data_IF_511774084938
#
_entry.id   IF_511774084938
#
_cell.length_a   1.000
_cell.length_b   1.000
_cell.length_c   1.000
_cell.angle_alpha   90.00
_cell.angle_beta   90.00
_cell.angle_gamma   90.00
#
_symmetry.space_group_name_H-M   'P 1'
#
loop_
_entity.id
_entity.type
_entity.pdbx_description
1 polymer ?
#
# COMPACT_ATOMS: atom_id res chain seq x y z
N UNK A 1 6.67 -14.67 0.03
CA UNK A 1 7.18 -16.00 -0.37
C UNK A 1 8.71 -15.70 -0.90
N UNK A 2 9.90 -16.19 -0.64
CA UNK A 2 11.47 -16.08 -1.26
C UNK A 2 11.73 -17.47 -1.83
N UNK A 3 12.67 -17.47 -3.00
CA UNK A 3 13.14 -18.53 -3.95
C UNK A 3 14.35 -17.93 -4.76
N UNK A 4 15.93 -18.72 -4.70
CA UNK A 4 16.65 -18.04 -4.98
C UNK A 4 16.55 -18.14 -6.31
N UNK A 5 16.05 -19.17 -7.15
CA UNK A 5 15.91 -19.15 -8.91
C UNK A 5 15.07 -18.11 -9.35
N UNK A 6 14.15 -17.44 -8.52
CA UNK A 6 12.76 -17.20 -8.97
C UNK A 6 13.09 -15.51 -8.81
N UNK A 7 13.40 -15.28 -7.15
CA UNK A 7 13.48 -13.88 -6.61
C UNK A 7 12.32 -13.85 -5.47
N UNK A 8 11.60 -13.04 -4.96
CA UNK A 8 10.47 -12.48 -4.63
C UNK A 8 9.31 -12.47 -5.22
N UNK A 9 8.77 -12.98 -4.24
CA UNK A 9 6.83 -12.79 -4.59
C UNK A 9 6.35 -12.82 -3.23
N UNK A 10 5.26 -11.21 -3.35
CA UNK A 10 4.60 -10.97 -2.75
C UNK A 10 3.33 -10.75 -3.13
N UNK A 11 1.87 -11.61 -2.62
CA UNK A 11 0.93 -11.68 -2.66
C UNK A 11 -0.11 -10.33 -2.26
N UNK A 12 -0.76 -9.88 -2.57
CA UNK A 12 -1.73 -8.95 -1.74
C UNK A 12 -3.08 -9.04 -2.15
N UNK A 13 -4.24 -9.02 -1.65
CA UNK A 13 -5.50 -8.98 -2.03
C UNK A 13 -5.75 -7.97 -2.54
N UNK A 14 -6.71 -7.95 -4.00
CA UNK A 14 -6.60 -6.77 -5.29
C UNK A 14 -8.00 -6.20 -4.65
N UNK A 15 -9.10 -6.76 -3.82
CA UNK A 15 -10.11 -6.64 -2.99
C UNK A 15 -9.93 -5.25 -2.04
N UNK A 16 -8.65 -5.22 -1.65
CA UNK A 16 -8.56 -3.97 -0.78
C UNK A 16 -8.32 -2.95 -1.24
N UNK A 17 -8.74 -2.06 -0.65
CA UNK A 17 -8.69 -0.27 -0.76
C UNK A 17 -6.90 -0.16 -1.42
N UNK A 18 -6.45 0.90 -2.01
CA UNK A 18 -5.20 1.40 -2.82
C UNK A 18 -4.54 1.61 -1.61
N UNK A 19 -5.08 2.38 -0.52
CA UNK A 19 -4.44 2.97 0.70
C UNK A 19 -3.93 1.43 1.88
N UNK A 20 -4.48 0.76 1.86
CA UNK A 20 -3.94 -0.50 2.36
C UNK A 20 -3.45 -1.42 2.05
N UNK A 21 -3.50 -1.72 0.38
CA UNK A 21 -2.63 -2.70 -1.01
C UNK A 21 -1.36 -1.87 -0.55
N UNK A 22 -1.03 -0.44 -0.54
CA UNK A 22 0.57 -0.10 -0.54
C UNK A 22 0.96 -0.25 1.11
N UNK A 23 0.01 -0.15 1.91
CA UNK A 23 0.56 -0.51 3.51
C UNK A 23 1.10 -2.24 3.41
N UNK A 24 0.01 -3.01 2.93
CA UNK A 24 0.49 -4.16 2.89
C UNK A 24 2.24 -4.62 2.37
N UNK A 25 2.11 -3.75 0.73
CA UNK A 25 3.45 -4.57 0.18
C UNK A 25 4.42 -3.21 0.67
N UNK A 26 4.59 -2.37 1.40
CA UNK A 26 5.40 -1.80 1.97
C UNK A 26 5.70 -2.75 3.00
N UNK A 27 5.13 -3.19 3.82
CA UNK A 27 4.70 -3.95 4.86
C UNK A 27 5.84 -5.70 4.68
N UNK A 28 5.46 -6.03 3.47
CA UNK A 28 5.78 -7.28 2.85
C UNK A 28 6.87 -7.14 2.67
N UNK A 29 7.67 -6.11 1.76
CA UNK A 29 8.65 -5.42 1.52
C UNK A 29 9.85 -5.59 2.56
N UNK A 30 9.56 -5.07 3.94
CA UNK A 30 10.19 -4.76 5.24
C UNK A 30 10.64 -6.30 5.55
N UNK A 31 9.70 -7.31 5.47
CA UNK A 31 9.89 -9.12 5.83
C UNK A 31 10.89 -9.26 4.99
N UNK A 32 10.56 -8.76 3.34
CA UNK A 32 11.43 -9.23 2.71
C UNK A 32 13.25 -8.69 2.68
N UNK A 33 13.19 -7.12 3.05
CA UNK A 33 14.23 -6.89 3.20
C UNK A 33 15.18 -7.70 4.43
N UNK A 34 14.53 -7.74 5.80
CA UNK A 34 15.23 -7.89 6.92
C UNK A 34 14.97 -9.53 7.12
N UNK A 35 13.97 -10.62 6.60
CA UNK A 35 13.87 -11.81 6.76
C UNK A 35 13.68 -12.90 5.78
N UNK A 36 14.18 -12.38 4.49
CA UNK A 36 13.82 -12.84 3.30
C UNK A 36 13.85 -14.99 3.16
N UNK A 37 15.23 -15.35 3.95
CA UNK A 37 15.62 -16.26 4.23
C UNK A 37 14.77 -17.51 5.22
N UNK A 38 13.88 -16.29 6.10
CA UNK A 38 13.32 -17.02 7.47
C UNK A 38 11.24 -17.40 7.14
N UNK A 39 11.02 -18.48 6.90
CA UNK A 39 9.59 -18.79 6.63
C UNK A 39 8.97 -18.39 8.19
N UNK A 40 8.42 -17.32 8.43
CA UNK A 40 7.11 -17.08 9.55
C UNK A 40 6.15 -17.07 9.05
N UNK A 41 5.27 -17.99 9.33
CA UNK A 41 3.91 -18.40 8.91
C UNK A 41 2.93 -18.40 10.06
N UNK A 42 2.71 -16.74 10.34
CA UNK A 42 1.74 -16.41 11.34
C UNK A 42 0.69 -16.56 11.60
N UNK A 43 0.43 -17.81 12.40
CA UNK A 43 -1.19 -17.90 12.73
C UNK A 43 -1.83 -16.44 13.15
N UNK A 44 -2.47 -16.44 12.63
CA UNK A 44 -3.48 -15.30 13.22
C UNK A 44 -4.32 -15.52 14.23
N UNK A 45 -3.80 -16.54 15.49
CA UNK A 45 -5.07 -16.86 16.44
C UNK A 45 -4.69 -16.00 17.99
N UNK A 46 -5.47 -15.01 18.20
CA UNK A 46 -5.39 -14.63 19.52
C UNK A 46 -4.63 -13.42 19.07
N UNK A 47 -4.96 -12.14 20.32
CA UNK A 47 -3.90 -11.62 20.74
C UNK A 47 -2.68 -11.51 21.43
N UNK A 48 -1.89 -12.06 20.25
CA UNK A 48 -0.30 -12.51 20.79
C UNK A 48 -0.05 -10.58 20.43
N UNK A 49 1.52 -10.42 21.46
CA UNK A 49 2.07 -9.25 21.40
C UNK A 49 2.74 -9.57 20.07
N UNK A 50 2.56 -8.55 19.27
CA UNK A 50 3.36 -8.92 17.76
C UNK A 50 4.81 -9.39 17.89
N UNK A 51 5.69 -10.05 16.99
CA UNK A 51 6.77 -10.08 16.73
C UNK A 51 7.32 -8.94 16.76
N UNK A 52 8.89 -9.08 17.51
CA UNK A 52 9.88 -8.03 17.00
C UNK A 52 9.97 -7.72 15.49
N UNK A 53 10.04 -8.83 14.55
CA UNK A 53 10.14 -8.76 12.70
C UNK A 53 8.70 -7.99 12.57
N UNK A 54 7.20 -8.46 12.85
CA UNK A 54 6.31 -7.76 12.62
C UNK A 54 6.29 -6.26 12.74
N UNK A 55 6.93 -5.48 14.04
CA UNK A 55 6.80 -4.32 14.79
C UNK A 55 8.05 -3.42 13.78
N UNK A 56 9.37 -4.38 13.39
CA UNK A 56 9.96 -3.83 12.12
C UNK A 56 9.49 -3.65 11.34
N UNK A 57 8.89 -4.76 10.61
CA UNK A 57 8.04 -4.53 9.31
C UNK A 57 6.89 -2.97 9.23
N UNK A 58 6.00 -3.41 10.19
CA UNK A 58 5.43 -1.98 10.30
C UNK A 58 5.96 -0.69 10.25
N UNK A 59 7.24 -0.29 11.13
CA UNK A 59 7.95 0.54 11.23
C UNK A 59 8.60 0.21 9.58
N UNK A 60 9.06 0.00 8.84
CA UNK A 60 9.33 -0.22 7.91
C UNK A 60 8.46 0.41 6.93
N UNK A 61 7.53 0.07 6.95
CA UNK A 61 6.29 0.64 6.18
C UNK A 61 5.82 1.93 6.38
N UNK A 62 5.77 2.36 7.45
CA UNK A 62 5.29 3.73 8.07
C UNK A 62 6.43 4.51 7.97
N UNK A 63 7.51 4.18 7.52
CA UNK A 63 8.86 5.21 7.61
C UNK A 63 8.86 5.54 5.78
N UNK A 64 8.63 4.24 5.08
CA UNK A 64 8.95 4.07 3.54
C UNK A 64 7.76 4.75 3.06
N UNK A 65 6.49 4.96 3.59
CA UNK A 65 5.27 5.60 3.05
C UNK A 65 5.08 7.00 3.39
N UNK A 66 5.40 6.95 4.68
CA UNK A 66 5.54 8.78 5.27
C UNK A 66 6.53 8.71 5.75
N UNK A 67 8.14 9.18 4.73
CA UNK A 67 9.28 9.94 5.56
C UNK A 67 9.21 10.65 6.36
N UNK A 68 9.63 11.32 7.71
CA UNK A 68 9.60 12.09 8.60
C UNK A 68 9.71 13.23 8.20
N UNK A 69 10.91 13.65 7.17
CA UNK A 69 11.49 14.77 6.55
C UNK A 69 10.56 15.71 5.88
N UNK A 70 9.99 14.62 4.45
CA UNK A 70 8.62 15.22 3.46
C UNK A 70 7.47 15.32 3.72
N UNK A 71 6.62 14.52 4.98
CA UNK A 71 5.81 14.71 5.82
C UNK A 71 5.79 15.95 6.80
N UNK A 72 6.73 16.41 7.43
CA UNK A 72 7.10 17.54 8.55
C UNK A 72 7.14 18.79 7.19
N UNK A 73 7.72 18.65 6.15
CA UNK A 73 7.88 18.89 5.15
C UNK A 73 6.47 20.51 4.66
N UNK A 74 5.96 19.04 3.83
CA UNK A 74 4.19 19.04 3.73
C UNK A 74 3.18 19.69 4.53
N UNK A 75 3.94 19.32 5.89
CA UNK A 75 2.58 19.66 7.17
C UNK A 75 3.20 21.05 7.18
N UNK A 76 4.13 22.10 7.24
CA UNK A 76 4.48 22.92 7.48
C UNK A 76 4.09 23.89 6.54
N UNK A 77 4.39 23.32 5.35
CA UNK A 77 3.77 24.10 4.30
C UNK A 77 1.87 24.91 4.05
N UNK A 78 1.40 23.50 4.35
CA UNK A 78 -0.20 23.55 4.38
C UNK A 78 0.08 24.72 5.69
N UNK A 79 0.35 24.93 7.04
CA UNK A 79 -0.06 25.42 7.98
C UNK A 79 0.22 26.89 7.60
N UNK A 80 1.43 27.06 6.70
CA UNK A 80 1.78 28.37 6.10
C UNK A 80 1.12 29.41 5.30
N UNK A 81 0.11 28.27 4.66
CA UNK A 81 -0.79 28.18 3.90
C UNK A 81 -1.83 28.90 3.85
N UNK A 82 -2.53 28.15 5.44
CA UNK A 82 -3.37 28.57 6.01
C UNK A 82 -3.90 30.11 6.84
N UNK A 83 -4.32 30.70 6.73
CA UNK A 83 -4.99 31.63 7.57
C UNK A 83 -5.07 31.64 9.06
N UNK A 84 -5.44 30.37 9.76
CA UNK A 84 -5.52 30.35 10.94
C UNK A 84 -4.35 29.67 11.45
N UNK A 85 -2.94 29.31 10.68
CA UNK A 85 -2.30 28.23 10.78
C UNK A 85 -2.60 27.25 11.74
N UNK A 86 -3.82 26.64 11.37
CA UNK A 86 -4.56 25.43 11.59
C UNK A 86 -4.37 24.22 10.65
N UNK A 87 -3.78 22.63 10.49
CA UNK A 87 -4.52 22.31 9.58
C UNK A 87 -5.89 21.53 9.73
N UNK A 88 -6.69 21.82 9.11
CA UNK A 88 -8.13 20.91 9.02
C UNK A 88 -7.95 19.23 8.21
N UNK A 89 -9.30 19.02 8.84
CA UNK A 89 -9.41 17.41 8.60
C UNK A 89 -9.55 17.31 6.86
N UNK A 90 -9.58 18.37 6.38
CA UNK A 90 -10.06 18.28 4.85
C UNK A 90 -8.49 17.92 4.07
N UNK A 91 -7.35 19.11 4.79
CA UNK A 91 -6.08 19.12 4.66
C UNK A 91 -5.36 17.70 5.30
N UNK A 92 -6.03 17.11 6.35
CA UNK A 92 -5.47 16.14 6.51
C UNK A 92 -5.66 15.15 5.45
N UNK A 93 -7.43 14.71 5.35
CA UNK A 93 -7.52 13.91 3.74
C UNK A 93 -6.92 13.96 2.50
N UNK A 94 -6.46 14.85 1.98
CA UNK A 94 -5.70 15.78 0.74
C UNK A 94 -4.24 15.07 1.39
N UNK A 95 -3.85 15.16 2.14
CA UNK A 95 -2.45 14.74 2.67
C UNK A 95 -2.54 13.68 2.84
N UNK A 96 -3.24 12.47 3.12
CA UNK A 96 -3.16 11.37 3.31
C UNK A 96 -3.32 10.64 1.79
N UNK A 97 -4.40 11.32 1.11
CA UNK A 97 -4.48 10.60 -0.42
C UNK A 97 -3.23 11.50 -1.02
N UNK A 98 -1.99 12.24 -0.67
CA UNK A 98 -1.17 12.29 -1.33
C UNK A 98 -0.03 11.78 -1.15
N UNK A 99 0.01 10.68 -0.22
CA UNK A 99 0.75 9.85 0.61
C UNK A 99 0.55 8.13 0.18
N UNK A 100 -0.94 8.01 -0.70
CA UNK A 100 -1.59 7.15 -0.87
C UNK A 100 -1.98 6.24 0.81
N UNK A 101 -2.00 6.52 1.31
CA UNK A 101 -2.25 6.02 3.13
C UNK A 101 -3.60 6.24 3.63
N UNK A 102 -4.12 5.81 4.61
CA UNK A 102 -5.05 5.74 4.99
C UNK A 102 -4.81 7.00 5.88
N UNK A 103 -6.20 8.32 6.10
CA UNK A 103 -6.23 9.41 6.82
C UNK A 103 -5.97 8.29 8.46
N UNK A 104 -6.28 7.60 9.09
CA UNK A 104 -5.88 7.10 10.22
C UNK A 104 -4.56 6.79 10.41
N UNK A 105 -3.64 6.24 9.43
CA UNK A 105 -1.85 5.62 9.44
C UNK A 105 -1.52 7.37 9.16
N UNK A 106 -2.04 8.22 8.58
CA UNK A 106 -1.53 9.52 8.55
C UNK A 106 -1.91 10.15 9.46
N UNK A 107 -2.70 10.10 10.41
CA UNK A 107 -2.71 11.31 11.82
C UNK A 107 -2.23 10.28 12.71
N UNK A 108 -2.26 8.77 12.85
CA UNK A 108 -1.09 8.36 14.16
C UNK A 108 0.38 8.80 13.94
N UNK A 109 0.87 8.73 12.10
CA UNK A 109 2.03 9.07 12.66
C UNK A 109 2.55 10.30 12.59
N UNK A 110 1.19 11.85 12.46
CA UNK A 110 1.63 12.93 12.73
C UNK A 110 1.51 12.75 14.31
N UNK A 111 0.74 12.10 15.20
CA UNK A 111 0.94 11.95 16.65
C UNK A 111 2.52 11.80 16.61
N UNK A 112 3.20 10.63 16.50
CA UNK A 112 4.11 10.27 16.42
C UNK A 112 5.38 11.45 16.29
N UNK A 113 5.30 12.14 15.26
CA UNK A 113 6.05 13.00 14.58
C UNK A 113 6.00 14.45 15.49
N UNK A 114 4.67 14.29 16.44
CA UNK A 114 4.64 15.70 17.31
C UNK A 114 3.80 16.89 16.47
N UNK A 115 3.41 16.66 15.70
CA UNK A 115 2.49 17.08 14.70
C UNK A 115 1.28 17.76 15.12
N UNK A 116 0.75 16.26 15.42
CA UNK A 116 -1.22 16.40 16.60
C UNK A 116 -0.52 16.07 17.77
N UNK A 117 -1.53 16.82 18.40
CA UNK A 117 -1.98 15.85 19.73
C UNK A 117 -1.87 14.40 19.98
N UNK A 118 -1.07 13.64 20.97
CA UNK A 118 -1.43 12.27 20.94
C UNK A 118 -2.42 12.10 21.22
N UNK A 119 -3.38 10.92 20.18
CA UNK A 119 -5.02 10.46 21.25
C UNK A 119 -5.89 11.55 20.04
N UNK A 120 -5.38 12.08 18.79
CA UNK A 120 -6.44 13.03 18.05
C UNK A 120 -7.15 12.22 17.13
N UNK A 121 -6.58 10.72 17.05
CA UNK A 121 -7.20 9.37 16.26
C UNK A 121 -8.29 9.03 17.08
N UNK A 122 -8.31 8.85 18.35
CA UNK A 122 -8.47 8.24 19.22
C UNK A 122 -10.63 9.11 19.38
N UNK A 123 -10.15 10.01 19.91
CA UNK A 123 -10.78 11.31 20.16
C UNK A 123 -11.78 11.56 18.89
N UNK A 124 -11.00 11.82 16.77
CA UNK A 124 -12.18 11.26 16.08
C UNK A 124 -12.90 10.35 15.42
N UNK A 125 -12.25 9.28 16.20
CA UNK A 125 -13.20 7.86 15.69
C UNK A 125 -14.04 8.17 17.35
N UNK A 126 -14.14 8.56 18.56
CA UNK A 126 -14.82 8.66 19.54
C UNK A 126 -15.99 9.45 19.11
N UNK A 127 -16.12 10.90 18.38
CA UNK A 127 -16.74 11.45 17.69
C UNK A 127 -17.36 10.79 16.50
N UNK A 128 -17.09 9.53 15.85
CA UNK A 128 -17.65 9.09 14.72
C UNK A 128 -17.02 9.63 13.92
N UNK A 129 -15.92 9.72 13.20
CA UNK A 129 -15.33 10.43 12.12
C UNK A 129 -15.28 9.63 11.31
N UNK A 130 -15.93 9.60 9.85
CA UNK A 130 -15.94 8.54 8.86
C UNK A 130 -14.89 8.92 7.62
N UNK A 131 -13.54 8.30 7.62
CA UNK A 131 -12.58 9.18 6.73
C UNK A 131 -13.00 8.31 5.27
N UNK A 132 -13.51 7.74 4.98
CA UNK A 132 -14.44 7.34 3.78
C UNK A 132 -15.42 8.50 3.05
N UNK A 133 -16.22 9.09 4.12
CA UNK A 133 -17.22 9.81 3.78
C UNK A 133 -16.57 11.26 3.40
N UNK A 134 -15.80 11.73 4.55
CA UNK A 134 -15.10 12.86 4.08
C UNK A 134 -13.98 12.97 2.87
N UNK A 135 -13.52 11.72 2.69
CA UNK A 135 -12.91 11.79 1.24
C UNK A 135 -13.96 12.23 0.07
N UNK A 136 -15.02 11.57 0.37
CA UNK A 136 -15.99 11.35 -0.50
C UNK A 136 -16.52 12.70 -1.03
N UNK A 137 -17.07 13.38 -0.38
CA UNK A 137 -16.99 14.91 0.03
C UNK A 137 -16.41 15.94 -0.75
N UNK A 138 -14.89 15.42 -0.49
CA UNK A 138 -14.17 16.55 -1.13
C UNK A 138 -13.42 15.92 -2.47
N UNK A 139 -14.21 15.13 -3.26
CA UNK A 139 -14.24 14.60 -4.48
C UNK A 139 -13.11 13.91 -4.25
N UNK A 140 -11.78 13.05 -3.31
CA UNK A 140 -10.76 12.40 -3.30
C UNK A 140 -11.36 10.60 -4.07
N UNK A 141 -10.90 10.22 -4.61
CA UNK A 141 -11.27 9.11 -5.01
C UNK A 141 -10.05 8.24 -4.61
N UNK A 142 -10.31 7.68 -3.29
CA UNK A 142 -9.50 6.97 -2.56
C UNK A 142 -9.23 5.20 -3.03
N UNK A 143 -10.22 4.81 -4.17
CA UNK A 143 -10.44 3.97 -4.73
C UNK A 143 -10.70 3.61 -6.16
N UNK A 144 -9.41 4.34 -6.79
CA UNK A 144 -9.72 4.67 -8.48
C UNK A 144 -9.93 3.08 -9.19
N UNK A 145 -10.44 2.88 -9.97
CA UNK A 145 -10.47 1.25 -10.85
C UNK A 145 -9.40 0.55 -10.53
N UNK A 146 -8.87 -0.69 -10.64
CA UNK A 146 -7.94 -1.67 -10.38
C UNK A 146 -8.16 -1.90 -12.26
N UNK A 147 -7.02 -1.38 -12.98
CA UNK A 147 -6.52 -1.73 -14.07
C UNK A 147 -5.99 -3.25 -13.98
N UNK A 148 -6.70 -4.22 -14.36
CA UNK A 148 -6.68 -5.35 -14.40
C UNK A 148 -5.22 -6.10 -15.59
N UNK A 149 -4.35 -4.82 -15.77
CA UNK A 149 -3.52 -5.20 -16.41
C UNK A 149 -2.40 -6.00 -15.88
N UNK A 150 -2.18 -6.61 -16.72
CA UNK A 150 -0.93 -7.89 -16.52
C UNK A 150 0.46 -6.94 -15.89
N UNK A 151 1.16 -7.36 -15.56
CA UNK A 151 2.88 -6.72 -15.00
C UNK A 151 3.13 -6.73 -16.28
N UNK A 152 3.64 -6.01 -16.79
CA UNK A 152 4.45 -5.84 -18.05
C UNK A 152 5.70 -6.75 -17.97
N UNK A 153 6.42 -7.26 -17.54
CA UNK A 153 7.60 -8.13 -17.04
C UNK A 153 6.96 -9.42 -16.92
N UNK A 154 5.89 -9.77 -16.61
CA UNK A 154 4.99 -11.50 -16.54
C UNK A 154 4.32 -11.48 -18.31
N UNK A 155 4.04 -10.54 -18.81
CA UNK A 155 3.54 -10.13 -20.26
C UNK A 155 4.68 -11.16 -21.19
N UNK A 156 5.58 -10.29 -20.64
CA UNK A 156 7.16 -10.42 -21.56
C UNK A 156 7.79 -11.60 -21.38
N UNK A 157 7.80 -12.22 -19.63
CA UNK A 157 7.99 -13.60 -19.75
C UNK A 157 7.16 -15.03 -20.24
N UNK A 158 5.97 -14.76 -20.26
CA UNK A 158 4.58 -15.32 -20.55
C UNK A 158 5.68 -15.42 -22.55
N UNK A 159 5.09 -14.52 -22.63
CA UNK A 159 5.91 -14.18 -24.63
C UNK A 159 6.90 -15.48 -24.96
N UNK A 160 8.17 -14.60 -24.00
CA UNK A 160 9.37 -15.56 -24.20
C UNK A 160 9.19 -17.31 -24.02
N UNK A 161 8.43 -17.50 -23.13
CA UNK A 161 8.46 -18.48 -22.68
C UNK A 161 7.23 -19.70 -24.04
N UNK A 162 6.73 -18.69 -24.63
CA UNK A 162 6.11 -19.16 -25.98
C UNK A 162 6.60 -19.10 -27.32
N UNK A 163 7.81 -18.44 -27.46
CA UNK A 163 9.07 -18.36 -28.29
C UNK A 163 9.59 -19.13 -28.29
N UNK A 164 10.20 -19.60 -27.19
CA UNK A 164 11.33 -20.54 -26.75
C UNK A 164 10.34 -22.15 -26.79
N UNK A 165 8.80 -22.00 -27.62
CA UNK A 165 8.15 -23.49 -27.22
C UNK A 165 8.03 -24.22 -26.03
N UNK A 166 8.61 -23.43 -24.44
CA UNK A 166 8.21 -23.72 -23.29
C UNK A 166 6.75 -24.34 -22.77
N UNK A 167 5.85 -23.15 -23.39
CA UNK A 167 4.85 -23.46 -22.93
C UNK A 167 3.67 -23.26 -24.75
N UNK A 168 2.70 -23.83 -24.52
CA UNK A 168 1.45 -23.90 -25.67
C UNK A 168 0.76 -22.78 -26.02
N UNK A 169 0.30 -22.23 -26.93
CA UNK A 169 -0.21 -21.02 -27.74
C UNK A 169 -1.83 -21.33 -26.32
N UNK A 170 -2.46 -22.29 -25.67
CA UNK A 170 -3.27 -22.03 -25.07
C UNK A 170 -3.09 -22.26 -23.78
N UNK A 171 -1.86 -22.59 -23.76
CA UNK A 171 -0.98 -21.42 -21.96
C UNK A 171 -0.40 -20.49 -22.08
N UNK A 172 -0.20 -19.92 -23.26
CA UNK A 172 -0.14 -18.56 -23.40
C UNK A 172 -1.29 -17.56 -22.95
N UNK A 173 -2.26 -17.80 -23.97
CA UNK A 173 -3.58 -17.34 -23.66
C UNK A 173 -3.99 -17.35 -22.55
N UNK A 174 -4.39 -18.41 -21.69
CA UNK A 174 -4.58 -18.55 -20.49
C UNK A 174 -3.52 -17.53 -19.30
N UNK A 175 -2.84 -17.39 -19.39
CA UNK A 175 -1.62 -16.85 -19.10
C UNK A 175 -1.64 -15.02 -18.88
N UNK A 176 -2.41 -15.14 -20.24
CA UNK A 176 -2.21 -13.69 -20.46
C UNK A 176 -3.82 -13.21 -20.29
N UNK A 177 -4.78 -14.20 -19.74
CA UNK A 177 -6.43 -14.50 -19.57
C UNK A 177 -6.73 -13.30 -20.69
N UNK A 178 -6.26 -13.90 -21.98
CA UNK A 178 -7.22 -13.67 -23.36
C UNK A 178 -7.08 -14.58 -24.05
N UNK A 179 -7.76 -14.64 -24.96
CA UNK A 179 -8.49 -15.82 -26.50
C UNK A 179 -7.03 -16.06 -27.06
N UNK A 180 -6.89 -17.21 -27.40
CA UNK A 180 -6.32 -17.50 -28.78
C UNK A 180 -5.56 -16.73 -29.55
N UNK A 181 -6.78 -16.33 -30.40
CA UNK A 181 -6.64 -15.25 -31.23
C UNK A 181 -5.73 -13.60 -30.91
N UNK A 182 -6.08 -13.38 -29.77
CA UNK A 182 -5.51 -12.30 -29.33
C UNK A 182 -4.37 -12.42 -28.56
N UNK A 183 -3.74 -13.94 -28.03
CA UNK A 183 -2.92 -13.97 -27.96
C UNK A 183 -1.48 -14.17 -29.12
N UNK A 184 -2.05 -14.49 -30.20
CA UNK A 184 -1.24 -14.36 -31.53
C UNK A 184 -0.44 -12.77 -31.81
N UNK A 185 -1.39 -11.73 -31.08
CA UNK A 185 -1.54 -10.26 -31.45
C UNK A 185 -0.10 -9.54 -30.95
N UNK A 186 0.02 -10.18 -29.64
CA UNK A 186 0.44 -9.47 -28.25
C UNK A 186 1.78 -9.95 -28.30
#
# INVERSE_FOLDING_TARGET
>A
VYNDTLGGCVGINSNHPRDRRNWSLAHECGHYLTNRYQTEITFLQGKRRQSANERLADAFAENFLMPASGLNRRFTEIQRSTVTKNITMAEICHLADLYQVSVQALVIRLEKLRRLPIGTWDSLAAEGFKPRQAQQILGINANPPIEDELPRRYVSLAVSAYEKEEISEGQLAKFLRTDRVTARII
#
